data_IF_569162166650
#
_entry.id   IF_569162166650
#
_cell.length_a   1.000
_cell.length_b   1.000
_cell.length_c   1.000
_cell.angle_alpha   90.00
_cell.angle_beta   90.00
_cell.angle_gamma   90.00
#
_symmetry.space_group_name_H-M   'P 1'
#
loop_
_entity.id
_entity.type
_entity.pdbx_description
1 polymer ?
#
# COMPACT_ATOMS: atom_id res chain seq x y z
N UNK A 1 -24.54 -36.70 -36.08
CA UNK A 1 -25.20 -35.42 -36.51
C UNK A 1 -25.24 -33.96 -35.38
N UNK A 2 -24.25 -33.03 -35.16
CA UNK A 2 -23.71 -32.43 -34.00
C UNK A 2 -24.81 -31.20 -33.59
N UNK A 3 -24.74 -31.27 -32.51
CA UNK A 3 -25.67 -30.13 -31.68
C UNK A 3 -25.78 -30.41 -30.39
N UNK A 4 -25.65 -29.35 -29.26
CA UNK A 4 -25.01 -27.87 -29.42
C UNK A 4 -25.14 -28.14 -27.68
N UNK A 5 -23.85 -27.54 -27.35
CA UNK A 5 -23.10 -27.45 -25.68
C UNK A 5 -24.02 -25.92 -25.79
N UNK A 6 -24.74 -25.54 -24.81
CA UNK A 6 -24.97 -24.51 -24.37
C UNK A 6 -24.01 -23.40 -23.99
N UNK A 7 -24.21 -22.69 -24.58
CA UNK A 7 -22.91 -21.24 -24.38
C UNK A 7 -22.89 -20.91 -22.68
N UNK A 8 -22.21 -20.89 -22.09
CA UNK A 8 -21.22 -20.73 -21.07
C UNK A 8 -21.77 -19.13 -21.02
N UNK A 9 -22.54 -18.82 -20.33
CA UNK A 9 -22.74 -17.62 -19.79
C UNK A 9 -21.71 -17.08 -19.00
N UNK A 10 -21.12 -15.91 -19.64
CA UNK A 10 -19.72 -15.00 -18.31
C UNK A 10 -20.56 -14.40 -17.35
N UNK A 11 -20.42 -14.86 -16.32
CA UNK A 11 -21.15 -14.09 -15.39
C UNK A 11 -20.50 -14.91 -13.81
N UNK A 12 -19.50 -14.38 -13.89
CA UNK A 12 -18.52 -14.62 -12.25
C UNK A 12 -18.03 -13.22 -12.52
N UNK A 13 -17.74 -12.69 -10.80
CA UNK A 13 -16.85 -11.46 -11.00
C UNK A 13 -15.45 -11.78 -11.42
N UNK A 14 -15.53 -10.50 -12.31
CA UNK A 14 -13.81 -10.45 -12.75
C UNK A 14 -12.70 -10.73 -12.06
N UNK A 15 -11.60 -11.06 -12.25
CA UNK A 15 -10.44 -11.18 -11.98
C UNK A 15 -10.19 -9.91 -10.56
N UNK A 16 -10.06 -10.76 -9.47
CA UNK A 16 -9.46 -9.93 -8.06
C UNK A 16 -8.21 -9.41 -8.47
N UNK A 17 -7.72 -8.35 -8.63
CA UNK A 17 -6.86 -8.29 -9.49
C UNK A 17 -5.85 -8.54 -7.62
N UNK A 18 -4.37 -7.96 -7.01
CA UNK A 18 -3.98 -8.43 -6.34
C UNK A 18 -3.24 -7.38 -5.63
N UNK A 19 -2.87 -6.67 -5.06
CA UNK A 19 -2.30 -5.70 -4.34
C UNK A 19 -1.27 -6.16 -3.47
N UNK A 20 0.51 -6.35 -4.22
CA UNK A 20 1.20 -6.45 -3.14
C UNK A 20 1.88 -4.95 -1.98
N UNK A 21 1.80 -5.25 -0.77
CA UNK A 21 2.89 -4.40 0.06
C UNK A 21 3.10 -5.29 1.33
N UNK A 22 4.59 -4.21 1.77
CA UNK A 22 5.31 -5.18 2.49
C UNK A 22 4.99 -5.60 4.00
N UNK A 23 3.81 -4.98 4.26
CA UNK A 23 3.64 -4.89 5.68
C UNK A 23 1.86 -4.71 5.86
N UNK A 24 1.67 -5.05 7.25
CA UNK A 24 0.45 -4.87 7.33
C UNK A 24 -0.51 -3.60 7.47
N UNK A 25 0.34 -2.60 7.77
CA UNK A 25 0.06 -1.41 8.16
C UNK A 25 -0.22 -0.83 6.88
N UNK A 26 0.94 -1.15 5.82
CA UNK A 26 0.07 -0.79 4.17
C UNK A 26 -0.84 -0.60 4.01
N UNK A 27 -1.42 -2.81 3.98
CA UNK A 27 -2.67 -3.08 3.80
C UNK A 27 -3.84 -2.03 4.02
N UNK A 28 -3.41 -1.98 5.45
CA UNK A 28 -4.37 -0.83 6.01
C UNK A 28 -4.66 0.36 5.66
N UNK A 29 -3.83 0.77 5.17
CA UNK A 29 -3.73 2.27 4.40
C UNK A 29 -4.73 2.43 3.22
N UNK A 30 -3.99 1.33 2.18
CA UNK A 30 -4.44 1.11 1.10
C UNK A 30 -5.85 0.76 0.99
N UNK A 31 -6.45 -0.13 1.44
CA UNK A 31 -8.00 -1.01 2.04
C UNK A 31 -8.71 0.99 2.07
N UNK A 32 -8.12 1.33 3.36
CA UNK A 32 -8.78 2.68 4.31
C UNK A 32 -8.88 3.80 2.86
N UNK A 33 -7.55 4.22 2.34
CA UNK A 33 -7.75 4.73 0.85
C UNK A 33 -8.59 4.30 -0.27
N UNK A 34 -8.59 2.75 -0.67
CA UNK A 34 -9.80 2.51 -1.89
C UNK A 34 -11.16 2.31 -1.38
N UNK A 35 -11.26 2.20 0.49
CA UNK A 35 -12.91 2.35 0.52
C UNK A 35 -13.59 4.23 0.51
N UNK A 36 -12.62 4.99 0.85
CA UNK A 36 -12.57 6.42 0.81
C UNK A 36 -13.16 6.66 -0.60
N UNK A 37 -12.45 5.91 -1.78
CA UNK A 37 -12.38 6.30 -3.30
C UNK A 37 -13.98 5.21 -3.94
N UNK A 38 -14.03 4.80 -3.00
CA UNK A 38 -15.36 3.74 -3.44
C UNK A 38 -15.23 2.50 -4.12
N UNK A 39 -13.96 1.92 -3.95
CA UNK A 39 -13.95 1.09 -4.20
C UNK A 39 -14.37 -0.41 -3.60
N UNK A 40 -15.08 -1.23 -4.40
CA UNK A 40 -15.05 -2.57 -3.55
C UNK A 40 -14.50 -3.66 -3.65
N UNK A 41 -14.31 -4.30 -2.27
CA UNK A 41 -13.07 -5.17 -2.16
C UNK A 41 -13.31 -6.65 -2.64
N UNK A 42 -14.50 -6.76 -3.56
CA UNK A 42 -14.77 -7.96 -4.64
C UNK A 42 -13.75 -7.64 -6.07
N UNK A 43 -13.19 -6.25 -5.92
CA UNK A 43 -12.40 -6.55 -7.04
C UNK A 43 -11.01 -6.27 -7.06
N UNK A 44 -10.36 -6.40 -6.22
CA UNK A 44 -9.01 -6.29 -5.74
C UNK A 44 -8.98 -7.17 -4.27
N UNK A 45 -7.41 -8.04 -3.97
CA UNK A 45 -7.26 -8.66 -2.85
C UNK A 45 -5.82 -7.40 -2.21
N UNK A 46 -5.82 -7.44 -1.25
CA UNK A 46 -4.61 -6.95 -0.55
C UNK A 46 -3.58 -7.68 0.28
N UNK A 47 -2.45 -7.67 -0.10
CA UNK A 47 -1.67 -8.99 0.79
C UNK A 47 -0.29 -8.43 1.26
N UNK A 48 -0.22 -8.55 2.48
CA UNK A 48 0.99 -8.00 3.27
C UNK A 48 1.86 -9.11 3.09
N UNK A 49 3.06 -9.17 2.12
CA UNK A 49 4.27 -10.09 2.11
C UNK A 49 4.99 -10.24 3.62
N UNK A 50 4.91 -9.56 4.82
CA UNK A 50 6.07 -10.03 5.54
C UNK A 50 7.38 -9.66 5.50
N UNK A 51 7.63 -8.38 4.47
CA UNK A 51 8.78 -8.41 3.84
C UNK A 51 9.24 -8.49 2.83
N UNK A 52 10.03 -7.46 1.71
CA UNK A 52 9.69 -7.16 0.39
C UNK A 52 10.36 -8.44 -0.26
N UNK A 53 11.50 -9.30 0.10
CA UNK A 53 12.28 -10.47 -0.22
C UNK A 53 11.14 -11.22 0.13
N UNK A 54 10.03 -11.11 -0.60
CA UNK A 54 9.23 -12.48 -0.48
C UNK A 54 8.17 -12.05 -1.55
N UNK A 55 8.55 -10.80 -2.01
CA UNK A 55 7.69 -10.78 -3.42
C UNK A 55 8.08 -11.43 -4.35
N UNK A 56 9.10 -11.96 -4.89
CA UNK A 56 9.41 -13.16 -6.09
C UNK A 56 8.45 -14.12 -5.64
N UNK A 57 8.19 -14.83 -4.24
CA UNK A 57 7.58 -16.14 -3.71
C UNK A 57 5.76 -15.75 -4.26
N UNK A 58 5.53 -14.40 -3.92
CA UNK A 58 4.01 -14.23 -3.65
C UNK A 58 3.70 -13.70 -5.09
N UNK A 59 4.57 -13.39 -5.98
CA UNK A 59 4.69 -12.83 -7.52
C UNK A 59 4.58 -14.65 -8.68
N UNK A 60 5.26 -15.62 -8.17
CA UNK A 60 5.29 -17.27 -8.77
C UNK A 60 3.62 -17.30 -8.20
N UNK A 61 3.75 -17.64 -7.10
CA UNK A 61 2.48 -18.13 -6.85
C UNK A 61 1.07 -17.77 -7.49
N UNK A 62 1.42 -16.25 -7.57
CA UNK A 62 0.09 -16.27 -8.35
C UNK A 62 -0.04 -16.18 -9.73
N UNK A 63 1.31 -16.20 -10.95
CA UNK A 63 1.69 -16.33 -12.03
C UNK A 63 0.96 -18.21 -12.18
N UNK A 64 1.51 -18.80 -11.24
CA UNK A 64 1.60 -20.44 -10.93
C UNK A 64 -0.23 -20.49 -10.87
N UNK A 65 -0.68 -19.77 -10.02
CA UNK A 65 -2.35 -20.12 -9.98
C UNK A 65 -3.40 -19.57 -11.09
N UNK A 66 -2.66 -18.42 -11.49
CA UNK A 66 -3.63 -17.13 -12.56
C UNK A 66 -2.41 -16.68 -13.59
N UNK A 67 -2.42 -17.39 -14.49
CA UNK A 67 -1.08 -16.59 -15.48
C UNK A 67 -1.20 -14.99 -16.05
N UNK A 68 -2.73 -14.86 -16.42
CA UNK A 68 -3.18 -13.38 -16.25
C UNK A 68 -3.65 -12.35 -15.59
N UNK A 69 -2.78 -13.01 -14.23
CA UNK A 69 -3.15 -12.26 -13.17
C UNK A 69 -2.72 -10.55 -12.95
N UNK A 70 -3.93 -9.90 -12.65
CA UNK A 70 -3.49 -8.27 -12.20
C UNK A 70 -2.73 -8.23 -11.43
N UNK A 71 -1.72 -7.57 -10.69
CA UNK A 71 -0.89 -7.21 -9.73
C UNK A 71 -0.19 -5.78 -9.92
N UNK A 72 -0.67 -5.36 -9.01
CA UNK A 72 0.26 -4.05 -8.45
C UNK A 72 0.66 -3.86 -7.16
N UNK A 73 1.50 -2.51 -6.75
CA UNK A 73 1.95 -2.80 -5.17
C UNK A 73 2.31 -1.52 -4.99
N UNK A 74 2.99 -1.77 -3.60
CA UNK A 74 3.60 -0.51 -3.09
C UNK A 74 5.08 -1.06 -2.90
N UNK A 75 6.30 0.17 -2.62
CA UNK A 75 6.99 -0.36 -2.35
C UNK A 75 7.77 1.09 -1.80
N UNK A 76 9.25 0.47 -1.28
CA UNK A 76 9.91 1.90 -0.28
C UNK A 76 11.00 1.84 -1.57
N UNK A 77 11.48 3.60 -1.78
CA UNK A 77 12.94 4.05 -2.76
C UNK A 77 13.99 2.79 -2.32
N UNK A 78 14.40 2.20 -1.57
CA UNK A 78 15.74 1.52 -1.01
C UNK A 78 15.24 0.01 -1.68
N UNK A 79 13.65 -0.42 -1.67
CA UNK A 79 13.38 -2.00 -2.39
C UNK A 79 13.42 -2.07 -4.01
N UNK A 80 13.43 -0.68 -4.74
CA UNK A 80 12.69 -0.89 -6.21
C UNK A 80 13.62 -2.03 -6.45
N UNK A 81 15.17 -2.26 -6.49
CA UNK A 81 15.85 -3.59 -7.22
C UNK A 81 15.22 -4.34 -7.16
N UNK A 82 14.76 -4.83 -5.55
CA UNK A 82 14.53 -6.20 -5.10
C UNK A 82 13.22 -6.45 -5.91
N UNK A 83 12.11 -5.17 -6.17
CA UNK A 83 10.81 -5.40 -6.61
C UNK A 83 11.09 -5.65 -8.49
N UNK A 84 11.60 -5.15 -8.76
CA UNK A 84 11.83 -4.52 -10.33
C UNK A 84 12.65 -6.15 -11.05
N UNK A 85 13.56 -6.85 -10.44
CA UNK A 85 13.89 -8.28 -10.41
C UNK A 85 13.21 -8.98 -10.35
N UNK A 86 11.97 -9.26 -9.28
CA UNK A 86 11.50 -10.38 -8.81
C UNK A 86 10.25 -10.38 -10.28
N UNK A 87 9.60 -8.52 -10.41
CA UNK A 87 8.63 -8.55 -11.59
C UNK A 87 9.31 -9.59 -12.70
N UNK A 88 10.69 -9.34 -13.44
CA UNK A 88 11.29 -9.41 -14.36
C UNK A 88 11.65 -11.10 -14.14
N UNK A 89 11.97 -11.83 -13.56
CA UNK A 89 11.85 -13.31 -13.37
C UNK A 89 10.43 -13.69 -13.14
N UNK A 90 9.17 -12.69 -12.65
CA UNK A 90 8.07 -13.57 -13.18
C UNK A 90 7.37 -13.07 -13.99
N UNK A 91 7.79 -12.70 -15.14
CA UNK A 91 7.35 -12.46 -16.28
C UNK A 91 6.37 -11.22 -16.49
N UNK A 92 5.72 -10.12 -15.73
CA UNK A 92 5.13 -9.16 -15.75
C UNK A 92 5.84 -8.06 -16.28
N UNK A 93 7.23 -8.50 -17.06
CA UNK A 93 7.47 -7.37 -18.10
C UNK A 93 9.24 -7.22 -17.94
N UNK A 94 10.03 -6.12 -18.30
CA UNK A 94 11.13 -5.31 -17.97
C UNK A 94 11.39 -3.84 -17.06
N UNK A 95 11.77 -4.39 -15.77
CA UNK A 95 11.79 -2.67 -15.23
C UNK A 95 13.18 -2.20 -14.97
N UNK A 96 13.30 -1.13 -15.52
CA UNK A 96 14.84 -0.82 -15.50
C UNK A 96 15.35 0.36 -14.50
N UNK A 97 13.88 1.10 -13.75
CA UNK A 97 13.87 2.19 -12.94
C UNK A 97 12.35 2.40 -12.50
N UNK A 98 11.94 3.74 -11.52
CA UNK A 98 10.70 4.38 -11.07
C UNK A 98 9.82 4.29 -12.13
N UNK A 99 10.05 4.73 -13.04
CA UNK A 99 8.91 4.98 -14.32
C UNK A 99 8.57 3.75 -14.86
N UNK A 100 9.46 3.01 -14.99
CA UNK A 100 9.02 1.04 -15.71
C UNK A 100 7.70 0.54 -14.43
N UNK A 101 8.12 0.83 -13.45
CA UNK A 101 7.39 0.22 -12.33
C UNK A 101 5.91 1.08 -12.25
N UNK A 102 6.17 2.06 -12.05
CA UNK A 102 5.04 2.81 -12.31
C UNK A 102 3.58 2.40 -13.60
N UNK A 103 4.30 2.13 -14.48
CA UNK A 103 3.76 2.03 -16.15
C UNK A 103 3.25 -0.20 -15.44
N UNK A 104 4.27 -0.69 -14.83
CA UNK A 104 3.49 -1.72 -14.47
C UNK A 104 2.74 -2.05 -13.19
N UNK A 105 1.69 -0.78 -12.91
CA UNK A 105 1.39 -0.81 -11.46
C UNK A 105 1.76 -0.61 -9.97
N UNK A 106 3.15 -0.36 -10.19
CA UNK A 106 4.18 -0.54 -8.91
C UNK A 106 4.13 1.00 -8.45
N UNK A 107 4.07 1.63 -7.40
CA UNK A 107 4.42 2.77 -7.10
C UNK A 107 5.37 2.92 -5.86
N UNK A 108 5.82 4.23 -5.66
CA UNK A 108 7.35 3.94 -4.58
C UNK A 108 7.39 4.99 -3.88
N UNK A 109 7.02 4.87 -2.67
CA UNK A 109 7.39 5.79 -1.38
C UNK A 109 8.61 6.37 -1.52
N UNK A 110 9.00 7.72 -1.11
CA UNK A 110 9.96 7.82 -0.66
C UNK A 110 11.35 7.86 0.10
N UNK A 111 10.33 7.50 1.43
CA UNK A 111 11.05 6.97 2.73
C UNK A 111 10.32 5.82 3.03
N UNK A 112 8.94 5.60 3.66
CA UNK A 112 8.22 4.95 3.82
C UNK A 112 6.60 5.23 3.60
N UNK A 113 5.82 4.65 3.68
CA UNK A 113 4.07 5.19 3.52
C UNK A 113 4.03 6.10 4.71
N UNK A 114 4.24 5.17 6.13
CA UNK A 114 4.28 6.69 7.00
C UNK A 114 4.53 7.79 6.88
N UNK A 115 5.74 8.26 6.42
CA UNK A 115 6.64 9.51 5.75
C UNK A 115 5.23 10.31 5.29
N UNK A 116 4.94 9.41 4.35
CA UNK A 116 4.53 10.11 3.38
C UNK A 116 2.95 10.31 3.49
N UNK A 117 2.39 9.52 4.85
CA UNK A 117 1.04 10.11 5.05
C UNK A 117 1.47 11.25 6.37
N UNK A 118 2.09 11.36 6.46
CA UNK A 118 2.66 12.57 7.19
C UNK A 118 2.59 13.27 6.51
N UNK A 119 3.63 13.48 5.20
CA UNK A 119 3.52 14.42 5.08
C UNK A 119 2.47 15.61 4.13
N UNK A 120 1.67 14.55 3.66
CA UNK A 120 0.61 14.65 2.72
C UNK A 120 -0.65 15.28 4.06
N UNK A 121 -0.62 15.06 5.00
CA UNK A 121 -1.51 15.19 6.26
C UNK A 121 -0.77 16.44 7.04
N UNK A 122 0.87 16.43 7.31
CA UNK A 122 0.88 17.52 8.22
C UNK A 122 0.94 17.27 9.65
N UNK A 123 1.88 17.64 10.38
CA UNK A 123 2.98 17.12 11.37
C UNK A 123 1.39 17.91 12.78
N UNK A 124 0.84 18.79 11.84
CA UNK A 124 -0.34 19.40 13.28
C UNK A 124 -1.59 18.41 13.52
N UNK A 125 -2.45 18.53 12.28
CA UNK A 125 -3.13 17.28 12.11
C UNK A 125 -2.80 15.81 12.34
N UNK A 126 -1.52 15.52 12.08
CA UNK A 126 -1.03 13.92 12.97
C UNK A 126 -1.37 14.10 14.32
N UNK A 127 -0.44 14.82 14.53
CA UNK A 127 -0.64 15.22 16.01
C UNK A 127 -2.03 15.37 16.79
N UNK A 128 -3.34 15.77 16.30
CA UNK A 128 -4.69 15.82 16.74
C UNK A 128 -4.93 14.48 16.39
N UNK A 129 -4.54 13.67 15.19
CA UNK A 129 -5.10 12.25 14.74
C UNK A 129 -4.97 11.50 16.64
N UNK A 130 -3.05 11.61 16.91
CA UNK A 130 -2.97 10.97 17.66
C UNK A 130 -3.41 11.53 19.43
N UNK A 131 -3.57 12.41 19.64
CA UNK A 131 -4.69 12.86 20.32
C UNK A 131 -6.11 12.56 20.62
N UNK A 132 -6.44 12.30 19.22
CA UNK A 132 -7.82 11.97 19.40
C UNK A 132 -7.88 10.36 19.88
N UNK A 133 -6.87 10.15 19.96
CA UNK A 133 -7.03 8.78 20.25
C UNK A 133 -6.27 8.16 21.47
N UNK A 134 -6.18 8.98 22.11
CA UNK A 134 -6.21 9.24 23.83
C UNK A 134 -3.97 8.58 24.14
N UNK A 135 -3.57 8.50 23.22
CA UNK A 135 -2.35 8.35 23.24
C UNK A 135 -1.07 9.84 23.41
N UNK A 136 -1.73 11.01 23.36
CA UNK A 136 -0.56 12.12 23.75
C UNK A 136 0.15 12.13 24.64
N UNK A 137 -0.51 11.71 25.92
CA UNK A 137 0.93 11.07 26.89
C UNK A 137 1.96 10.53 26.81
N UNK A 138 1.52 9.50 26.09
CA UNK A 138 2.45 8.36 25.74
C UNK A 138 3.22 8.98 24.50
N UNK A 139 2.78 9.20 23.41
CA UNK A 139 3.83 10.84 22.45
C UNK A 139 5.01 11.16 23.08
N UNK A 140 4.10 12.06 24.11
CA UNK A 140 5.02 12.70 25.18
C UNK A 140 6.12 12.70 25.91
N UNK A 141 5.50 10.94 26.50
CA UNK A 141 6.75 10.28 27.25
C UNK A 141 7.56 9.49 26.59
N UNK A 142 7.56 9.62 25.46
CA UNK A 142 8.91 8.82 24.55
C UNK A 142 10.07 9.29 25.26
N UNK A 143 11.31 8.75 25.52
CA UNK A 143 12.64 8.72 26.41
C UNK A 143 13.02 9.89 25.79
N UNK A 144 13.47 11.08 26.59
CA UNK A 144 14.30 12.56 26.21
C UNK A 144 16.07 11.79 26.11
N UNK A 145 16.42 10.39 25.94
CA UNK A 145 17.84 10.35 26.00
C UNK A 145 17.88 9.70 24.34
N UNK A 146 17.19 9.79 23.39
CA UNK A 146 17.84 9.59 21.68
C UNK A 146 18.03 10.38 21.52
N UNK A 147 19.17 11.25 21.03
CA UNK A 147 19.95 12.22 19.88
C UNK A 147 18.75 12.88 19.09
N UNK A 148 17.31 13.32 19.12
CA UNK A 148 16.05 13.27 18.78
C UNK A 148 15.13 14.68 19.52
N UNK A 149 15.38 15.16 20.17
CA UNK A 149 14.36 16.34 21.28
C UNK A 149 14.37 17.18 20.23
N UNK A 150 15.83 17.87 19.57
CA UNK A 150 15.42 18.80 18.52
C UNK A 150 15.59 18.37 17.43
N UNK A 151 14.60 17.34 17.09
CA UNK A 151 14.04 16.96 15.60
C UNK A 151 12.93 17.34 15.49
N UNK A 152 12.32 17.59 14.16
CA UNK A 152 11.40 18.07 13.82
C UNK A 152 10.25 17.15 14.04
N UNK A 153 8.88 17.74 14.45
CA UNK A 153 7.50 17.15 15.12
C UNK A 153 6.99 15.68 14.06
N UNK A 154 7.51 15.57 12.79
CA UNK A 154 7.83 14.51 12.18
C UNK A 154 8.11 13.21 12.02
N UNK A 155 9.27 13.38 12.50
CA UNK A 155 10.42 12.45 12.95
C UNK A 155 9.93 11.91 14.19
N UNK A 156 9.44 12.72 15.27
CA UNK A 156 9.14 12.03 16.71
C UNK A 156 7.53 11.43 16.32
N UNK A 157 6.64 11.65 15.57
CA UNK A 157 5.57 11.08 15.17
C UNK A 157 5.94 10.02 14.42
N UNK A 158 6.94 9.96 13.16
CA UNK A 158 7.21 9.02 12.72
C UNK A 158 8.05 7.66 13.65
N UNK A 159 8.56 8.13 14.21
CA UNK A 159 9.10 7.31 15.36
C UNK A 159 7.99 7.21 16.32
N UNK A 160 7.41 7.29 17.00
CA UNK A 160 5.68 6.76 17.82
C UNK A 160 4.77 5.74 17.35
N UNK A 161 4.66 6.74 15.37
CA UNK A 161 4.03 5.37 14.79
C UNK A 161 4.84 3.75 14.73
N UNK A 162 6.11 3.87 14.27
CA UNK A 162 7.19 2.78 14.03
C UNK A 162 7.59 2.56 15.87
N UNK A 163 6.81 2.92 16.16
CA UNK A 163 7.04 2.61 18.09
C UNK A 163 6.26 1.68 18.69
N UNK A 164 6.75 0.19 19.17
CA UNK A 164 5.50 -0.98 19.48
C UNK A 164 5.12 -1.50 19.07
N UNK A 165 4.87 -2.86 19.21
CA UNK A 165 3.70 -4.07 18.65
C UNK A 165 2.69 -3.33 17.70
N UNK A 166 2.22 -2.93 16.64
CA UNK A 166 0.95 -3.06 16.15
C UNK A 166 0.29 -0.90 15.95
N UNK A 167 1.67 -0.48 16.24
CA UNK A 167 0.84 1.25 16.42
C UNK A 167 0.92 1.73 14.95
N UNK A 168 1.81 1.29 13.93
CA UNK A 168 1.87 1.50 12.82
C UNK A 168 0.95 0.83 12.31
N UNK A 169 -0.16 -0.20 12.36
CA UNK A 169 -0.85 -1.00 12.25
C UNK A 169 -2.41 -0.14 12.51
N UNK A 170 -2.32 0.19 13.36
CA UNK A 170 -3.58 0.80 13.99
C UNK A 170 -3.64 2.35 13.52
N UNK A 171 -2.66 3.03 13.17
CA UNK A 171 -2.44 4.54 12.65
C UNK A 171 -2.89 4.77 10.86
N UNK A 172 -2.15 3.83 10.64
CA UNK A 172 -2.23 3.60 9.10
C UNK A 172 -3.39 3.98 8.66
N UNK A 173 -4.54 3.40 8.85
CA UNK A 173 -6.00 3.90 8.29
C UNK A 173 -6.57 5.28 9.20
N UNK A 174 -5.73 5.47 10.51
CA UNK A 174 -6.73 6.95 11.10
C UNK A 174 -6.00 7.96 10.31
N UNK A 175 -4.84 8.11 9.80
CA UNK A 175 -3.88 8.71 8.56
C UNK A 175 -4.71 9.31 7.63
N UNK A 176 -5.00 7.79 7.12
CA UNK A 176 -5.65 7.95 6.05
C UNK A 176 -6.86 8.49 5.48
N UNK A 177 -7.66 7.95 6.91
CA UNK A 177 -8.90 8.91 7.12
C UNK A 177 -9.27 10.68 7.05
N UNK A 178 -8.01 11.26 8.33
CA UNK A 178 -7.61 12.17 8.67
C UNK A 178 -7.12 13.32 7.37
N UNK A 179 -6.81 12.57 5.94
CA UNK A 179 -6.11 13.35 4.75
C UNK A 179 -7.47 14.06 4.51
N UNK A 180 -7.35 15.24 3.91
CA UNK A 180 -8.17 16.47 2.97
C UNK A 180 -8.39 15.55 1.53
N UNK A 181 -9.43 15.32 1.46
CA UNK A 181 -9.77 15.33 -0.18
C UNK A 181 -8.55 15.94 -1.29
N UNK A 182 -8.28 15.09 -2.23
CA UNK A 182 -7.26 15.74 -2.97
C UNK A 182 -5.88 15.61 -2.03
N UNK A 183 -5.53 15.77 -0.72
CA UNK A 183 -4.28 15.97 -0.40
C UNK A 183 -3.73 14.29 0.14
N UNK A 184 -4.00 13.19 -0.93
CA UNK A 184 -3.82 11.76 -1.08
C UNK A 184 -1.76 11.86 -0.97
N UNK A 185 -1.09 11.12 -0.62
CA UNK A 185 0.08 10.86 -1.30
C UNK A 185 0.35 10.28 -2.54
N UNK A 186 1.10 11.13 -3.63
CA UNK A 186 1.08 10.57 -4.70
C UNK A 186 1.34 8.93 -4.93
N UNK A 187 2.07 7.65 -4.40
CA UNK A 187 1.97 6.66 -4.37
C UNK A 187 1.01 6.09 -4.37
N UNK A 188 0.07 6.25 -3.22
CA UNK A 188 -0.59 5.64 -2.44
C UNK A 188 -2.46 5.78 -3.56
N UNK A 189 -2.38 7.24 -4.21
CA UNK A 189 -3.10 7.84 -4.57
C UNK A 189 -3.32 6.88 -6.03
N UNK A 190 -1.77 7.10 -6.21
CA UNK A 190 -1.41 6.62 -8.08
C UNK A 190 -2.05 4.89 -8.03
N UNK A 191 -1.27 4.13 -6.85
CA UNK A 191 -1.94 3.00 -6.51
C UNK A 191 -3.30 2.66 -6.41
N UNK A 192 -4.33 3.36 -6.10
CA UNK A 192 -5.50 3.43 -5.60
C UNK A 192 -6.42 3.54 -7.10
N UNK A 193 -6.07 4.10 -7.94
CA UNK A 193 -6.32 4.94 -9.25
C UNK A 193 -6.00 3.76 -10.27
N UNK A 194 -4.69 3.10 -9.94
CA UNK A 194 -4.68 2.29 -11.17
C UNK A 194 -5.54 0.83 -10.97
N UNK A 195 -6.22 0.31 -9.30
CA UNK A 195 -6.50 -0.63 -8.99
C UNK A 195 -7.98 -0.09 -9.44
N UNK A 196 -8.60 0.91 -9.18
CA UNK A 196 -9.94 1.12 -9.79
C UNK A 196 -10.43 0.85 -11.37
N UNK A 197 -9.08 0.65 -12.10
CA UNK A 197 -9.05 0.45 -13.85
C UNK A 197 -9.76 -1.32 -13.97
N UNK A 198 -8.97 -2.10 -13.09
CA UNK A 198 -9.74 -3.39 -12.59
C UNK A 198 -11.32 -3.73 -12.37
N UNK A 199 -11.89 -3.12 -11.78
CA UNK A 199 -13.29 -3.11 -12.25
C UNK A 199 -14.05 -2.27 -13.35
N UNK A 200 -13.70 -1.99 -13.95
CA UNK A 200 -13.98 -0.96 -15.32
C UNK A 200 -13.76 -1.67 -16.51
N UNK A 201 -14.78 -2.94 -17.36
CA UNK A 201 -14.89 -3.95 -18.54
C UNK A 201 -16.44 -3.21 -18.91
#
# INVERSE_FOLDING_TARGET
MVREVPALSATGPGPVGTVLVEGESDARAVEALARRAGLDGASYVVVAMGGVTNVGRHLRELVDERPDALVAGLCDAGEVDVVARALTRSGFGRALDRWDLAALGFFVCEADLEDELLRALGDGAALEVVEGQGDLRSFHAMPEQAPHRDRPLRQRLRRFLGSGSGRKIRYAPLLVEALPAGAEPAPLAALVAHVARWGGG
#
